data_IF_913077337361
#
_entry.id   IF_913077337361
#
_cell.length_a   1.000
_cell.length_b   1.000
_cell.length_c   1.000
_cell.angle_alpha   90.00
_cell.angle_beta   90.00
_cell.angle_gamma   90.00
#
_symmetry.space_group_name_H-M   'P 1'
#
loop_
_entity.id
_entity.type
_entity.pdbx_description
1 polymer ?
#
# COMPACT_ATOMS: atom_id res chain seq x y z
N UNK A 1 -1.25 -30.62 -36.04
CA UNK A 1 -0.04 -29.51 -35.18
C UNK A 1 -0.45 -28.38 -35.13
N UNK A 2 -0.90 -27.42 -34.18
CA UNK A 2 -1.71 -26.33 -34.64
C UNK A 2 -0.78 -25.20 -34.18
N UNK A 3 -0.41 -24.69 -35.23
CA UNK A 3 0.57 -23.26 -35.39
C UNK A 3 0.01 -22.18 -35.01
N UNK A 4 -1.57 -22.08 -35.12
CA UNK A 4 -2.38 -21.08 -34.73
C UNK A 4 -2.39 -20.81 -33.26
N UNK A 5 -2.16 -21.71 -32.52
CA UNK A 5 -2.16 -21.33 -31.29
C UNK A 5 -0.32 -20.81 -30.62
N UNK A 6 0.42 -21.34 -30.84
CA UNK A 6 1.97 -20.66 -30.98
C UNK A 6 1.72 -19.39 -31.29
N UNK A 7 1.02 -18.63 -32.45
CA UNK A 7 1.40 -17.60 -33.13
C UNK A 7 0.76 -16.86 -31.97
N UNK A 8 -0.50 -17.01 -31.81
CA UNK A 8 -1.38 -16.44 -30.71
C UNK A 8 -0.91 -16.02 -29.60
N UNK A 9 -0.32 -16.95 -28.55
CA UNK A 9 0.54 -16.95 -27.29
C UNK A 9 1.35 -16.16 -27.26
N UNK A 10 2.08 -15.99 -28.40
CA UNK A 10 3.95 -15.23 -28.81
C UNK A 10 3.41 -13.38 -28.78
N UNK A 11 2.24 -13.37 -29.85
CA UNK A 11 1.90 -12.16 -29.87
C UNK A 11 1.04 -11.45 -28.91
N UNK A 12 0.24 -12.73 -27.89
CA UNK A 12 -0.06 -12.09 -26.66
C UNK A 12 0.90 -11.67 -25.60
N UNK A 13 1.62 -12.65 -25.75
CA UNK A 13 3.20 -12.09 -24.61
C UNK A 13 4.02 -10.57 -25.52
N UNK A 14 4.24 -10.57 -26.42
CA UNK A 14 4.82 -9.66 -26.88
C UNK A 14 3.79 -8.19 -26.27
N UNK A 15 2.55 -7.88 -26.96
CA UNK A 15 1.58 -7.30 -26.02
C UNK A 15 1.94 -7.13 -24.99
N UNK A 16 1.56 -7.91 -24.09
CA UNK A 16 1.69 -7.71 -22.78
C UNK A 16 2.97 -7.10 -22.41
N UNK A 17 4.45 -7.52 -22.77
CA UNK A 17 5.52 -7.21 -22.52
C UNK A 17 5.69 -5.29 -22.90
N UNK A 18 5.05 -5.27 -24.40
CA UNK A 18 5.06 -3.33 -24.89
C UNK A 18 4.41 -2.65 -23.50
N UNK A 19 3.25 -3.07 -23.36
CA UNK A 19 2.21 -2.68 -22.51
C UNK A 19 2.42 -2.43 -20.90
N UNK A 20 3.47 -3.22 -20.67
CA UNK A 20 4.51 -3.42 -19.29
C UNK A 20 5.41 -2.37 -19.14
N UNK A 21 5.96 -2.51 -20.20
CA UNK A 21 7.22 -1.24 -20.32
C UNK A 21 6.86 -0.02 -20.37
N UNK A 22 5.39 0.54 -21.03
CA UNK A 22 4.66 1.53 -21.19
C UNK A 22 4.37 2.28 -19.69
N UNK A 23 3.65 0.86 -18.97
CA UNK A 23 2.59 1.73 -18.31
C UNK A 23 3.40 2.05 -16.89
N UNK A 24 2.80 3.14 -15.70
CA UNK A 24 3.50 3.65 -14.46
C UNK A 24 3.07 2.24 -14.00
N UNK A 25 3.37 1.45 -13.44
CA UNK A 25 3.03 -0.06 -12.19
C UNK A 25 3.58 0.66 -11.04
N UNK A 26 2.27 0.64 -10.17
CA UNK A 26 2.42 0.76 -8.77
C UNK A 26 1.71 -0.85 -8.01
N UNK A 27 2.37 -0.58 -7.06
CA UNK A 27 1.83 -1.00 -5.96
C UNK A 27 1.70 -0.69 -4.88
N UNK A 28 0.29 -1.02 -4.44
CA UNK A 28 -0.55 -0.16 -3.63
C UNK A 28 -0.03 -0.62 -1.93
N UNK A 29 0.39 -1.82 -1.83
CA UNK A 29 1.48 -2.24 -0.50
C UNK A 29 2.84 -3.29 -1.20
N UNK A 30 3.43 -2.84 -1.11
CA UNK A 30 4.58 -3.61 -1.89
C UNK A 30 5.65 -3.91 -1.01
N UNK A 31 6.43 -4.42 -0.85
CA UNK A 31 7.76 -5.26 -0.22
C UNK A 31 7.98 -4.23 1.10
N UNK A 32 7.85 -4.53 1.68
CA UNK A 32 8.88 -3.80 3.36
C UNK A 32 10.28 -4.20 3.76
N UNK A 33 10.49 -3.51 2.80
CA UNK A 33 12.22 -2.98 3.12
C UNK A 33 12.43 -2.89 4.71
N UNK A 34 12.61 -4.50 5.84
CA UNK A 34 12.55 -4.15 6.98
C UNK A 34 14.13 -3.52 6.59
N UNK A 35 14.27 -2.50 6.56
CA UNK A 35 15.62 -1.62 7.10
C UNK A 35 16.13 -1.40 8.41
N UNK A 36 16.57 -2.26 9.29
CA UNK A 36 17.19 -1.82 10.54
C UNK A 36 17.82 -0.67 10.35
N UNK A 37 18.49 0.00 11.18
CA UNK A 37 19.34 1.63 11.41
C UNK A 37 20.89 0.87 11.13
N UNK A 38 21.13 -0.10 10.66
CA UNK A 38 22.28 -0.16 10.62
C UNK A 38 21.50 -0.86 9.12
N UNK A 39 22.02 -0.10 7.83
CA UNK A 39 21.77 -0.64 6.54
C UNK A 39 22.01 -1.90 6.47
N UNK A 40 21.66 -2.92 5.94
CA UNK A 40 21.58 -4.30 6.28
C UNK A 40 20.69 -4.75 4.84
N UNK A 41 21.16 -4.21 3.87
CA UNK A 41 19.90 -4.80 2.25
C UNK A 41 20.02 -6.09 2.90
N UNK A 42 18.07 -6.97 2.19
CA UNK A 42 17.92 -8.06 2.07
C UNK A 42 18.82 -8.46 1.72
N UNK A 43 19.06 -10.14 2.00
CA UNK A 43 19.98 -11.34 1.21
C UNK A 43 19.23 -11.58 0.11
N UNK A 44 20.88 -11.36 -0.92
CA UNK A 44 20.19 -11.32 -2.39
C UNK A 44 19.21 -13.21 -2.64
N UNK A 45 18.52 -12.84 -3.52
CA UNK A 45 17.30 -14.02 -3.69
C UNK A 45 17.48 -14.47 -5.23
N UNK A 46 17.98 -15.51 -5.45
CA UNK A 46 18.45 -15.96 -6.33
C UNK A 46 19.60 -14.96 -7.49
N UNK A 47 20.39 -14.98 -6.22
CA UNK A 47 21.75 -14.18 -6.76
C UNK A 47 21.45 -12.73 -6.72
N UNK A 48 20.28 -12.43 -7.10
CA UNK A 48 19.67 -10.81 -7.01
C UNK A 48 19.15 -10.14 -5.92
N UNK A 49 19.83 -9.18 -5.70
CA UNK A 49 19.19 -8.11 -4.49
C UNK A 49 18.20 -7.90 -4.99
N UNK A 50 17.51 -7.41 -4.26
CA UNK A 50 16.33 -6.71 -4.01
C UNK A 50 15.83 -5.37 -5.01
N UNK A 51 16.53 -4.73 -5.05
CA UNK A 51 16.83 -3.33 -6.26
C UNK A 51 16.91 -4.29 -7.76
N UNK A 52 17.72 -4.69 -7.53
CA UNK A 52 17.88 -5.60 -9.73
C UNK A 52 16.80 -6.47 -9.79
N UNK A 53 16.13 -6.93 -8.57
CA UNK A 53 14.63 -7.41 -9.15
C UNK A 53 13.38 -6.52 -9.57
N UNK A 54 13.47 -5.59 -8.49
CA UNK A 54 12.81 -4.24 -8.23
C UNK A 54 12.94 -3.34 -9.89
N UNK A 55 13.86 -3.29 -10.23
CA UNK A 55 14.15 -2.96 -11.52
C UNK A 55 13.69 -4.08 -12.94
N UNK A 56 14.18 -5.33 -12.36
CA UNK A 56 13.15 -6.42 -13.81
C UNK A 56 11.80 -6.44 -13.60
N UNK A 57 11.08 -5.44 -12.94
CA UNK A 57 9.83 -6.10 -12.03
C UNK A 57 9.09 -5.06 -13.35
N UNK A 58 9.57 -3.72 -13.00
CA UNK A 58 8.41 -2.74 -13.90
C UNK A 58 7.77 -1.86 -13.06
N UNK A 59 7.97 -2.44 -11.91
CA UNK A 59 7.13 -1.50 -10.81
C UNK A 59 8.05 0.00 -10.77
N UNK A 60 6.75 1.23 -11.00
CA UNK A 60 7.46 2.54 -10.91
C UNK A 60 7.56 3.01 -9.25
N UNK A 61 6.58 2.46 -8.75
CA UNK A 61 6.28 3.13 -7.24
C UNK A 61 6.09 2.17 -6.55
N UNK A 62 6.06 2.22 -4.94
CA UNK A 62 5.45 1.26 -4.24
C UNK A 62 5.13 2.00 -3.20
N UNK A 63 3.91 1.56 -1.97
CA UNK A 63 3.72 2.16 -0.98
C UNK A 63 4.44 1.08 0.03
N UNK A 64 5.02 1.50 0.82
CA UNK A 64 5.71 0.53 1.58
C UNK A 64 5.52 0.60 3.19
N UNK A 65 5.30 -0.37 4.20
CA UNK A 65 4.80 -0.07 5.47
C UNK A 65 6.28 -0.09 6.42
N UNK A 66 6.42 1.09 7.17
CA UNK A 66 7.12 1.90 7.65
C UNK A 66 6.90 1.24 9.51
N UNK A 67 7.81 1.27 10.19
CA UNK A 67 7.73 1.00 11.81
C UNK A 67 6.92 -0.54 12.34
N UNK A 68 7.81 -1.14 11.04
CA UNK A 68 7.09 -2.99 10.86
C UNK A 68 7.76 -3.31 12.84
N UNK A 69 8.24 -3.09 13.91
CA UNK A 69 8.94 -3.10 15.18
C UNK A 69 8.01 -4.44 15.91
N UNK A 70 6.81 -3.95 15.86
CA UNK A 70 5.94 -5.08 16.57
C UNK A 70 6.09 -6.22 15.71
N UNK A 71 5.89 -6.50 14.23
CA UNK A 71 5.83 -7.55 13.51
C UNK A 71 7.30 -7.98 13.81
N UNK A 72 8.06 -7.51 13.86
CA UNK A 72 9.53 -8.46 13.31
C UNK A 72 10.38 -8.30 14.45
N UNK A 73 10.81 -7.40 15.36
CA UNK A 73 12.05 -7.55 16.30
C UNK A 73 11.33 -6.79 17.84
N UNK A 74 10.64 -5.78 17.78
CA UNK A 74 10.15 -4.92 19.11
C UNK A 74 8.71 -4.09 19.08
N UNK A 75 8.52 -3.32 20.08
CA UNK A 75 7.49 -2.97 19.76
C UNK A 75 6.72 -1.91 18.86
N UNK A 76 5.88 -1.96 18.16
CA UNK A 76 4.77 -1.02 17.28
C UNK A 76 4.98 0.40 17.40
N UNK A 77 5.75 1.04 17.59
CA UNK A 77 5.30 2.35 18.36
C UNK A 77 5.92 3.23 17.74
N UNK A 78 6.17 4.98 17.56
CA UNK A 78 6.41 5.88 17.24
C UNK A 78 7.87 6.05 17.10
N UNK A 79 8.84 5.14 17.93
CA UNK A 79 10.39 5.09 17.94
C UNK A 79 10.70 4.15 17.14
N UNK A 80 10.15 3.16 16.76
CA UNK A 80 9.97 2.14 15.53
C UNK A 80 9.73 3.12 14.19
N UNK A 81 8.87 3.84 14.04
CA UNK A 81 8.54 4.14 12.90
C UNK A 81 9.74 5.55 12.64
N UNK A 82 9.86 6.36 13.23
CA UNK A 82 10.56 7.21 13.42
C UNK A 82 12.27 7.04 12.78
N UNK A 83 12.57 5.79 13.41
CA UNK A 83 14.02 4.87 13.11
C UNK A 83 14.10 4.02 11.39
N UNK A 84 12.54 4.14 11.34
CA UNK A 84 12.07 3.16 10.03
C UNK A 84 12.49 4.09 9.07
N UNK A 85 12.00 5.57 9.01
CA UNK A 85 11.62 6.49 8.13
C UNK A 85 13.19 7.23 8.02
N UNK A 86 13.92 7.26 9.36
CA UNK A 86 15.51 7.61 9.34
C UNK A 86 16.26 6.58 8.22
N UNK A 87 15.69 5.26 8.40
CA UNK A 87 16.81 4.04 7.84
C UNK A 87 16.22 4.38 5.59
N UNK A 88 15.16 4.92 6.37
CA UNK A 88 14.88 5.05 4.68
C UNK A 88 15.51 6.18 3.50
N UNK A 89 15.55 7.26 4.72
CA UNK A 89 16.20 8.39 4.38
C UNK A 89 17.37 8.26 4.12
N UNK A 90 18.27 7.64 5.00
CA UNK A 90 19.68 7.41 4.82
C UNK A 90 19.56 6.42 3.37
N UNK A 91 18.44 5.54 2.76
CA UNK A 91 18.54 4.55 1.41
C UNK A 91 17.86 5.25 0.80
N UNK A 92 17.63 6.51 0.67
CA UNK A 92 17.48 7.40 -0.61
C UNK A 92 18.95 8.10 -0.85
N UNK A 93 19.74 8.42 -0.02
CA UNK A 93 20.85 9.19 -0.07
C UNK A 93 21.98 7.69 -1.12
N UNK A 94 21.97 7.09 -0.13
CA UNK A 94 23.10 5.38 -0.82
C UNK A 94 22.39 4.94 -2.06
N UNK A 95 21.18 4.80 -2.11
CA UNK A 95 20.89 4.68 -3.44
C UNK A 95 19.92 5.63 -4.57
N UNK A 96 20.85 6.72 -4.83
CA UNK A 96 19.95 8.17 -5.51
C UNK A 96 19.95 7.49 -6.97
N UNK A 97 20.66 7.19 -7.31
CA UNK A 97 20.77 6.14 -8.81
C UNK A 97 19.73 5.48 -9.13
N UNK A 98 18.85 4.66 -8.10
CA UNK A 98 18.08 4.06 -8.24
C UNK A 98 16.57 4.43 -7.41
N UNK A 99 16.96 4.52 -6.98
CA UNK A 99 15.36 5.14 -5.83
C UNK A 99 15.18 6.62 -5.42
N UNK A 100 13.47 6.84 -5.36
CA UNK A 100 13.36 8.30 -4.86
C UNK A 100 12.87 8.02 -3.97
N UNK A 101 12.18 9.09 -3.13
CA UNK A 101 11.14 9.37 -2.44
C UNK A 101 10.01 10.30 -3.17
N UNK A 102 9.11 9.57 -3.18
CA UNK A 102 7.88 9.54 -3.62
C UNK A 102 7.30 11.01 -2.77
N UNK A 103 7.11 12.26 -3.02
CA UNK A 103 5.61 12.98 -1.66
C UNK A 103 4.73 13.52 -2.94
N UNK A 104 4.81 13.28 -4.27
CA UNK A 104 4.06 13.85 -4.98
C UNK A 104 3.80 12.79 -6.20
N UNK A 105 2.44 12.85 -6.78
CA UNK A 105 1.78 11.83 -7.77
C UNK A 105 2.84 12.05 -9.19
N UNK A 106 3.73 13.42 -9.17
CA UNK A 106 4.43 14.05 -9.94
C UNK A 106 6.05 13.75 -9.99
N UNK A 107 6.23 12.85 -8.66
CA UNK A 107 7.54 11.93 -8.43
C UNK A 107 7.01 10.38 -8.79
N UNK A 108 6.11 9.51 -8.94
CA UNK A 108 6.38 8.80 -9.64
C UNK A 108 6.20 8.72 -11.08
N UNK A 109 5.43 9.83 -11.87
CA UNK A 109 5.94 9.69 -13.09
C UNK A 109 7.44 10.39 -13.22
N UNK A 110 8.07 11.51 -12.56
CA UNK A 110 9.54 11.31 -12.57
C UNK A 110 10.10 9.84 -12.43
N UNK A 111 9.66 8.48 -11.32
CA UNK A 111 10.39 7.55 -10.92
C UNK A 111 10.38 6.88 -12.45
N UNK A 112 9.16 7.01 -13.40
CA UNK A 112 8.86 6.17 -14.69
C UNK A 112 10.18 6.70 -15.99
N UNK A 113 10.15 8.10 -15.80
CA UNK A 113 11.13 8.20 -16.74
C UNK A 113 12.77 8.60 -16.50
N UNK A 114 13.15 8.27 -15.08
CA UNK A 114 14.59 8.39 -14.33
C UNK A 114 14.94 6.82 -14.81
N UNK A 115 13.95 5.62 -14.58
CA UNK A 115 14.18 4.44 -14.60
C UNK A 115 14.24 4.14 -12.81
N UNK A 116 13.57 4.92 -11.82
CA UNK A 116 14.16 5.21 -10.66
C UNK A 116 12.50 3.79 -10.08
N UNK A 117 13.14 3.14 -8.83
CA UNK A 117 11.87 2.44 -8.05
C UNK A 117 11.69 4.11 -6.88
N UNK A 118 9.96 4.78 -7.13
CA UNK A 118 9.46 5.12 -6.19
C UNK A 118 8.82 4.96 -4.92
N UNK A 119 9.81 4.91 -3.54
CA UNK A 119 9.04 4.71 -2.49
C UNK A 119 8.14 5.60 -1.64
N UNK A 120 6.98 4.88 -1.76
CA UNK A 120 6.04 5.76 -0.51
C UNK A 120 5.75 5.32 0.80
N UNK A 121 5.82 6.38 1.47
CA UNK A 121 5.82 6.10 3.11
C UNK A 121 4.08 5.81 3.54
N UNK A 122 4.13 4.76 4.13
CA UNK A 122 2.72 4.07 4.63
C UNK A 122 3.14 3.95 6.31
N UNK A 123 1.43 3.69 6.89
CA UNK A 123 2.01 3.02 8.16
C UNK A 123 0.84 2.32 8.46
N UNK A 124 0.91 0.85 8.53
CA UNK A 124 -0.19 -0.13 9.11
C UNK A 124 -0.13 0.22 10.24
N UNK A 125 -2.04 0.13 11.32
CA UNK A 125 -2.38 0.37 12.26
C UNK A 125 -1.77 1.32 13.42
N UNK A 126 -2.32 2.62 12.22
CA UNK A 126 -1.67 4.11 12.58
C UNK A 126 -1.73 4.30 14.25
N UNK A 127 -2.53 4.03 14.70
CA UNK A 127 -2.83 4.28 16.00
C UNK A 127 -1.82 3.81 17.31
N UNK A 128 -1.30 2.90 17.49
CA UNK A 128 0.01 2.45 18.38
C UNK A 128 1.08 3.41 17.77
N UNK A 129 1.42 3.81 16.48
CA UNK A 129 2.81 4.62 15.88
C UNK A 129 2.47 5.72 16.46
N UNK A 130 1.44 6.74 16.63
CA UNK A 130 1.31 8.24 17.17
C UNK A 130 0.98 8.04 18.36
N UNK A 131 0.58 7.21 19.12
CA UNK A 131 0.00 7.10 20.86
C UNK A 131 -1.29 7.57 20.81
N UNK A 132 -2.28 8.14 20.05
CA UNK A 132 -3.38 8.28 19.54
C UNK A 132 -3.46 9.84 20.00
N UNK A 133 -2.47 10.57 19.56
CA UNK A 133 -1.80 12.29 19.14
C UNK A 133 -2.03 12.55 17.91
N UNK A 134 -3.14 13.17 17.55
CA UNK A 134 -3.01 13.30 16.31
C UNK A 134 -2.28 14.50 15.26
N UNK A 135 -2.11 15.23 16.24
CA UNK A 135 -0.67 16.33 16.14
C UNK A 135 0.66 15.76 15.49
N UNK A 136 0.67 14.49 16.03
CA UNK A 136 2.10 14.26 15.29
C UNK A 136 2.38 13.61 13.64
N UNK A 137 0.75 13.71 12.85
CA UNK A 137 0.28 13.51 11.98
C UNK A 137 0.89 14.27 11.11
N UNK A 138 0.87 15.44 11.39
CA UNK A 138 1.63 16.71 10.74
C UNK A 138 3.10 16.69 10.75
N UNK A 139 3.50 16.34 11.88
CA UNK A 139 5.18 15.78 11.67
C UNK A 139 5.18 14.72 10.69
N UNK A 140 4.84 14.05 10.66
CA UNK A 140 4.82 12.44 9.85
C UNK A 140 4.31 13.37 7.96
N UNK A 141 3.73 13.91 8.19
CA UNK A 141 3.54 14.09 6.60
C UNK A 141 4.63 14.97 6.39
N UNK A 142 5.32 15.79 7.23
CA UNK A 142 6.23 16.64 6.74
C UNK A 142 7.75 15.79 6.19
N UNK A 143 7.61 14.63 7.50
CA UNK A 143 8.57 13.49 7.00
C UNK A 143 8.20 12.78 5.83
N UNK A 144 7.46 12.93 5.22
CA UNK A 144 7.38 12.33 3.69
C UNK A 144 6.05 11.24 4.03
N UNK A 145 5.39 10.82 4.80
CA UNK A 145 4.02 9.95 5.28
C UNK A 145 2.98 10.65 4.01
N UNK A 146 2.45 9.60 3.59
CA UNK A 146 1.40 9.54 2.35
C UNK A 146 0.06 8.64 2.07
N UNK A 147 0.20 7.85 3.03
CA UNK A 147 -0.55 6.53 3.23
C UNK A 147 -0.93 6.23 4.83
N UNK A 148 -2.14 6.23 4.90
CA UNK A 148 -1.92 5.67 6.37
C UNK A 148 -3.07 4.81 6.91
N UNK A 149 -2.77 3.67 7.26
CA UNK A 149 -4.34 3.13 6.95
C UNK A 149 -4.35 2.84 8.95
N UNK A 150 -5.91 3.08 9.36
CA UNK A 150 -5.90 3.06 10.50
C UNK A 150 -6.09 2.25 11.27
N UNK A 151 -6.56 0.68 10.94
CA UNK A 151 -6.48 -0.21 11.97
C UNK A 151 -5.89 -1.57 11.60
N UNK A 152 -5.51 -2.39 12.43
CA UNK A 152 -4.55 -3.95 11.45
C UNK A 152 -5.89 -4.83 12.32
N UNK A 153 -5.52 -5.63 12.30
CA UNK A 153 -6.60 -6.86 12.49
C UNK A 153 -7.86 -6.61 13.65
N UNK A 154 -7.03 -5.99 14.89
CA UNK A 154 -7.86 -5.79 15.64
C UNK A 154 -8.04 -4.38 16.26
N UNK A 155 -9.12 -4.49 16.99
CA UNK A 155 -9.72 -3.19 17.38
C UNK A 155 -8.34 -1.76 17.93
N UNK A 156 -8.34 -0.86 17.75
CA UNK A 156 -8.00 0.07 18.66
C UNK A 156 -8.15 1.26 18.89
N UNK A 157 -7.91 2.32 19.13
CA UNK A 157 -8.28 3.81 19.51
C UNK A 157 -8.99 4.45 18.52
N UNK A 158 -8.78 3.98 16.88
CA UNK A 158 -9.38 4.35 15.97
C UNK A 158 -10.48 3.86 15.34
N UNK A 159 -10.77 2.58 15.50
CA UNK A 159 -11.91 1.90 14.80
C UNK A 159 -11.38 0.15 14.92
N UNK A 160 -12.46 -0.53 14.48
CA UNK A 160 -12.39 -1.72 14.69
C UNK A 160 -11.50 -2.33 13.02
N UNK A 161 -10.92 -3.34 13.63
CA UNK A 161 -9.93 -4.16 12.49
C UNK A 161 -10.95 -5.19 11.72
N UNK A 162 -11.17 -6.12 10.60
CA UNK A 162 -11.39 -6.71 10.50
C UNK A 162 -11.45 -8.39 11.15
N UNK A 163 -10.74 -8.58 12.20
CA UNK A 163 -10.97 -9.80 13.12
C UNK A 163 -11.95 -9.49 14.55
N UNK A 164 -12.76 -8.08 14.92
CA UNK A 164 -13.26 -8.12 15.90
C UNK A 164 -14.66 -8.35 14.95
N UNK A 165 -15.44 -8.70 16.62
CA UNK A 165 -16.87 -9.14 16.33
C UNK A 165 -17.42 -8.65 17.45
N UNK A 166 -18.67 -7.93 17.98
CA UNK A 166 -18.86 -7.10 16.71
C UNK A 166 -17.97 -6.08 16.12
N UNK A 167 -18.31 -5.15 14.61
CA UNK A 167 -17.22 -4.51 14.41
C UNK A 167 -18.44 -3.15 14.68
N UNK A 168 -17.88 -2.21 15.37
CA UNK A 168 -18.16 -1.15 16.61
C UNK A 168 -18.38 -0.07 15.30
N UNK A 169 -17.46 -0.39 14.60
CA UNK A 169 -17.24 0.91 13.46
C UNK A 169 -16.35 2.07 14.07
N UNK A 170 -16.40 3.21 13.13
CA UNK A 170 -15.51 4.46 13.83
C UNK A 170 -15.46 5.16 15.33
N UNK A 171 -14.58 4.91 15.93
CA UNK A 171 -14.47 6.00 17.24
C UNK A 171 -14.83 7.36 17.15
N UNK A 172 -15.10 8.12 18.37
CA UNK A 172 -15.23 9.77 17.98
C UNK A 172 -13.71 10.54 17.09
N UNK A 173 -12.55 9.51 17.93
CA UNK A 173 -10.97 10.12 17.95
C UNK A 173 -10.87 9.43 16.14
N UNK A 174 -11.16 8.17 15.86
CA UNK A 174 -10.95 7.74 14.63
C UNK A 174 -12.14 8.95 13.75
N UNK A 175 -12.97 9.07 13.75
CA UNK A 175 -13.36 10.47 13.13
C UNK A 175 -12.51 11.74 12.79
N UNK A 176 -11.94 11.55 13.95
CA UNK A 176 -11.34 13.33 13.82
C UNK A 176 -9.95 12.84 13.26
N UNK A 177 -9.16 11.31 13.66
CA UNK A 177 -8.12 11.04 12.54
C UNK A 177 -8.66 11.18 11.15
N UNK A 178 -9.57 10.28 10.54
CA UNK A 178 -9.73 10.51 8.80
C UNK A 178 -10.29 12.09 8.63
N UNK A 179 -10.47 12.96 9.41
CA UNK A 179 -10.53 14.36 8.85
C UNK A 179 -9.22 14.85 9.27
N UNK A 180 -8.66 14.46 10.13
CA UNK A 180 -7.10 15.56 10.02
C UNK A 180 -6.18 14.89 9.09
N UNK A 181 -6.39 13.27 8.52
CA UNK A 181 -5.72 13.03 7.40
C UNK A 181 -6.31 13.44 6.22
N UNK A 182 -7.68 13.61 5.89
CA UNK A 182 -7.76 14.29 4.52
C UNK A 182 -7.40 15.80 4.46
N UNK A 183 -7.49 16.23 5.44
CA UNK A 183 -6.63 17.58 5.69
C UNK A 183 -5.34 17.83 5.25
N UNK A 184 -4.96 16.80 5.91
CA UNK A 184 -3.23 17.09 5.40
C UNK A 184 -2.36 16.34 3.96
N UNK A 185 -3.48 16.02 3.41
CA UNK A 185 -3.63 15.32 1.67
C UNK A 185 -2.45 13.69 2.09
N UNK A 186 -3.11 13.34 3.67
CA UNK A 186 -2.70 11.90 3.80
C UNK A 186 -3.44 11.03 3.05
N UNK A 187 -3.51 10.06 2.52
CA UNK A 187 -4.29 8.98 2.25
C UNK A 187 -4.78 8.02 2.88
N UNK A 188 -6.03 7.84 3.11
CA UNK A 188 -6.41 6.73 4.26
C UNK A 188 -6.85 5.85 3.94
N UNK A 189 -6.36 4.85 4.19
CA UNK A 189 -6.30 3.69 3.73
C UNK A 189 -6.86 2.49 4.69
N UNK A 190 -7.97 1.50 3.82
CA UNK A 190 -8.90 0.76 4.82
C UNK A 190 -8.25 -0.86 4.71
N UNK A 191 -7.52 -1.01 4.16
CA UNK A 191 -6.84 -2.32 4.26
C UNK A 191 -7.23 -3.08 6.02
N UNK A 192 -7.37 -4.16 6.49
CA UNK A 192 -7.56 -4.61 7.41
C UNK A 192 -8.79 -3.88 8.28
N UNK A 193 -9.51 -3.10 7.75
CA UNK A 193 -10.58 -2.16 8.68
C UNK A 193 -11.88 -3.24 8.53
N UNK A 194 -12.56 -3.13 9.73
CA UNK A 194 -13.47 -4.07 9.90
C UNK A 194 -15.02 -3.57 8.73
N UNK A 195 -15.66 -3.65 8.26
CA UNK A 195 -16.39 -3.60 7.11
C UNK A 195 -17.66 -2.30 7.51
N UNK A 196 -17.60 -2.24 8.72
CA UNK A 196 -18.39 -0.96 9.49
C UNK A 196 -17.38 0.26 9.67
N UNK A 197 -16.68 0.01 10.26
CA UNK A 197 -15.45 0.95 10.11
C UNK A 197 -14.85 1.18 8.99
N UNK A 198 -14.41 0.59 7.77
CA UNK A 198 -14.25 0.69 6.64
C UNK A 198 -15.53 2.14 5.98
N UNK A 199 -16.28 1.22 6.15
CA UNK A 199 -17.61 2.38 5.36
C UNK A 199 -17.89 3.85 6.09
N UNK A 200 -18.22 3.63 7.29
CA UNK A 200 -17.71 4.76 8.18
C UNK A 200 -16.70 6.04 8.06
N UNK A 201 -15.44 5.07 7.39
CA UNK A 201 -14.43 6.22 6.67
C UNK A 201 -14.72 6.59 5.54
N UNK A 202 -15.00 5.82 4.98
CA UNK A 202 -15.61 6.20 3.23
C UNK A 202 -16.44 7.39 3.38
N UNK A 203 -17.30 7.07 3.94
CA UNK A 203 -18.47 8.06 4.30
C UNK A 203 -18.33 9.34 4.92
N UNK A 204 -17.08 9.46 5.67
CA UNK A 204 -16.41 10.49 6.70
C UNK A 204 -15.57 11.43 5.53
N UNK A 205 -14.51 10.60 4.82
CA UNK A 205 -13.45 11.24 3.86
C UNK A 205 -13.88 12.13 2.87
N UNK A 206 -13.07 13.18 2.88
CA UNK A 206 -13.62 14.21 1.91
C UNK A 206 -12.74 14.29 0.65
N UNK A 207 -11.47 12.96 0.47
CA UNK A 207 -11.26 12.65 -0.43
C UNK A 207 -11.20 11.04 -0.59
N UNK A 208 -10.55 10.19 -2.01
CA UNK A 208 -11.22 8.76 -2.27
C UNK A 208 -9.78 8.14 -1.06
N UNK A 209 -10.52 7.68 -0.36
CA UNK A 209 -10.12 6.40 0.29
C UNK A 209 -9.37 5.29 -0.78
N UNK A 210 -8.41 4.01 0.02
CA UNK A 210 -7.84 3.22 -0.63
C UNK A 210 -8.32 2.40 -0.23
N UNK A 211 -8.32 0.75 -0.37
CA UNK A 211 -7.97 -0.24 0.27
C UNK A 211 -7.28 -0.93 -0.12
N UNK A 212 -5.45 -1.03 0.04
CA UNK A 212 -4.00 -0.57 -0.48
C UNK A 212 -4.12 -2.03 -0.72
N UNK A 213 -4.15 -3.51 0.19
CA UNK A 213 -4.34 -4.84 -0.46
C UNK A 213 -5.12 -5.60 0.40
N UNK A 214 -6.47 -6.34 -0.55
CA UNK A 214 -7.40 -7.05 -0.01
C UNK A 214 -8.22 -7.71 -1.24
N UNK A 215 -8.61 -8.50 -0.85
CA UNK A 215 -9.91 -9.34 -2.26
C UNK A 215 -11.15 -9.27 -2.09
N UNK A 216 -11.85 -9.68 -3.11
CA UNK A 216 -13.30 -10.01 -2.86
C UNK A 216 -13.70 -10.88 -1.97
N UNK A 217 -14.70 -10.74 -0.76
CA UNK A 217 -15.28 -11.93 0.39
C UNK A 217 -16.47 -12.40 -0.15
N UNK A 218 -17.04 -12.18 -1.65
CA UNK A 218 -17.67 -12.89 -2.65
C UNK A 218 -17.26 -14.07 -3.15
N UNK A 219 -15.85 -13.91 -3.52
CA UNK A 219 -14.91 -15.26 -3.85
C UNK A 219 -14.21 -16.28 -3.03
N UNK A 220 -13.86 -15.58 -1.91
CA UNK A 220 -12.91 -16.08 -0.78
C UNK A 220 -13.88 -15.53 0.53
N UNK A 221 -14.76 -16.10 1.30
CA UNK A 221 -15.08 -15.61 2.94
C UNK A 221 -13.93 -16.04 3.90
N UNK A 222 -13.13 -15.33 3.73
CA UNK A 222 -11.98 -14.37 4.60
C UNK A 222 -11.92 -13.14 5.16
N UNK A 223 -12.36 -13.52 6.56
CA UNK A 223 -12.46 -11.92 6.92
C UNK A 223 -11.60 -10.50 6.55
N UNK A 224 -10.51 -10.80 6.12
CA UNK A 224 -9.67 -9.90 5.38
C UNK A 224 -9.96 -9.32 4.32
N UNK A 225 -11.30 -10.04 3.71
CA UNK A 225 -11.68 -9.66 2.31
C UNK A 225 -12.83 -8.48 2.28
N UNK A 226 -12.74 -7.91 1.28
CA UNK A 226 -14.26 -6.88 1.34
C UNK A 226 -15.33 -7.11 0.55
N UNK A 227 -16.32 -7.29 1.67
CA UNK A 227 -17.52 -7.36 1.44
C UNK A 227 -17.82 -6.37 -0.16
N UNK A 228 -18.98 -6.54 -0.91
CA UNK A 228 -19.59 -5.92 -2.14
C UNK A 228 -20.16 -4.80 -1.73
N UNK A 229 -20.85 -4.72 -0.79
CA UNK A 229 -21.29 -3.29 -0.10
C UNK A 229 -20.41 -2.06 0.07
N UNK A 230 -19.29 -2.58 0.57
CA UNK A 230 -17.98 -1.88 0.95
C UNK A 230 -17.19 -1.52 -0.01
N UNK A 231 -16.97 -2.55 -1.32
CA UNK A 231 -16.34 -2.18 -2.54
C UNK A 231 -17.49 -1.00 -2.86
N UNK A 232 -18.78 -1.15 -2.90
CA UNK A 232 -19.52 -0.02 -3.93
C UNK A 232 -19.24 0.99 -3.20
N UNK A 233 -19.69 1.15 -1.88
CA UNK A 233 -19.15 2.64 -1.23
C UNK A 233 -17.79 3.08 -1.60
N UNK A 234 -16.82 2.16 -1.84
CA UNK A 234 -15.36 2.86 -2.01
C UNK A 234 -15.54 3.42 -3.50
N UNK A 235 -16.04 2.51 -4.49
CA UNK A 235 -15.88 2.62 -5.88
C UNK A 235 -16.94 4.50 -6.16
N UNK A 236 -18.38 4.26 -5.46
CA UNK A 236 -19.10 5.21 -5.17
C UNK A 236 -17.60 6.58 -5.11
N UNK A 237 -17.24 6.79 -4.30
CA UNK A 237 -16.13 7.84 -3.83
C UNK A 237 -15.39 8.16 -4.18
N UNK A 238 -14.91 7.22 -5.27
CA UNK A 238 -14.07 7.25 -5.90
C UNK A 238 -12.84 6.33 -6.22
N UNK A 239 -12.39 5.65 -4.55
CA UNK A 239 -11.61 4.77 -4.28
C UNK A 239 -11.07 4.11 -4.93
N UNK A 240 -9.62 3.15 -4.74
CA UNK A 240 -8.96 2.09 -5.45
C UNK A 240 -9.31 1.20 -4.09
N UNK A 241 -9.50 -0.16 -5.04
CA UNK A 241 -8.76 -1.43 -4.32
C UNK A 241 -7.34 -2.05 -5.02
N UNK A 242 -6.45 -2.34 -4.28
CA UNK A 242 -5.11 -3.08 -4.24
C UNK A 242 -5.99 -4.47 -4.35
N UNK A 243 -5.49 -5.23 -4.93
CA UNK A 243 -6.03 -6.57 -5.01
C UNK A 243 -4.42 -7.32 -4.58
N UNK A 244 -4.17 -8.10 -3.75
CA UNK A 244 -3.78 -8.63 -2.82
C UNK A 244 -3.28 -10.07 -3.74
N UNK A 245 -1.99 -10.38 -3.66
CA UNK A 245 -1.32 -11.90 -3.76
C UNK A 245 -1.21 -12.71 -2.81
N UNK A 246 -1.33 -12.20 -1.24
CA UNK A 246 -1.44 -13.48 -0.58
C UNK A 246 -2.71 -14.57 -0.85
N UNK A 247 -1.99 -15.39 -1.03
CA UNK A 247 -2.88 -16.92 -0.97
C UNK A 247 -4.76 -17.36 -0.27
N UNK A 248 -4.08 -17.12 1.13
CA UNK A 248 -5.39 -17.32 1.76
C UNK A 248 -6.15 -16.57 1.42
N UNK A 249 -5.98 -15.26 1.20
CA UNK A 249 -7.60 -14.51 0.30
C UNK A 249 -7.15 -14.53 -0.75
N UNK A 250 -7.17 -15.62 -1.92
CA UNK A 250 -7.22 -16.13 -2.97
C UNK A 250 -7.92 -17.16 -3.05
N UNK A 251 -7.87 -17.70 -1.88
CA UNK A 251 -8.67 -19.30 -1.56
C UNK A 251 -10.06 -19.69 -2.21
N UNK A 252 -10.17 -20.17 -3.71
CA UNK A 252 -11.59 -20.39 -4.02
C UNK A 252 -12.23 -21.77 -3.86
N UNK A 253 -10.58 -22.36 -3.65
CA UNK A 253 -10.79 -23.74 -3.03
C UNK A 253 -10.52 -24.86 -1.66
N UNK A 254 -10.97 -24.48 -0.98
CA UNK A 254 -10.50 -25.06 0.59
C UNK A 254 -9.15 -26.10 0.58
N UNK A 255 -8.12 -25.53 0.60
CA UNK A 255 -6.71 -26.70 0.83
C UNK A 255 -5.53 -26.73 -0.63
N UNK A 256 -6.67 -26.16 -1.86
CA UNK A 256 -5.87 -26.04 -2.69
C UNK A 256 -4.81 -24.54 -3.06
N UNK A 257 -3.63 -24.57 -3.43
CA UNK A 257 -3.09 -23.24 -3.37
C UNK A 257 -3.72 -22.27 -4.99
N UNK A 258 -4.03 -21.26 -4.40
CA UNK A 258 -4.25 -20.21 -5.55
C UNK A 258 -3.32 -19.96 -6.38
N UNK A 259 -3.46 -20.10 -8.07
CA UNK A 259 -3.09 -19.32 -9.02
C UNK A 259 -2.89 -17.80 -9.32
N UNK A 260 -2.47 -17.62 -10.61
CA UNK A 260 -2.53 -15.96 -10.96
C UNK A 260 -3.68 -16.01 -11.72
N UNK A 261 -4.18 -17.07 -12.15
CA UNK A 261 -5.64 -17.12 -12.44
C UNK A 261 -6.67 -16.49 -11.78
N UNK A 262 -7.00 -17.16 -10.51
CA UNK A 262 -7.67 -17.04 -9.18
C UNK A 262 -7.27 -15.38 -8.80
N UNK A 263 -6.48 -15.08 -8.65
CA UNK A 263 -5.96 -13.26 -8.64
C UNK A 263 -6.16 -12.50 -9.68
N UNK A 264 -6.94 -13.10 -10.72
CA UNK A 264 -7.35 -12.37 -12.30
C UNK A 264 -8.77 -12.47 -11.53
N UNK A 265 -9.61 -13.34 -11.26
CA UNK A 265 -11.26 -13.52 -10.96
C UNK A 265 -11.09 -12.30 -9.76
N UNK A 266 -10.49 -12.25 -9.39
CA UNK A 266 -10.37 -11.08 -8.15
C UNK A 266 -10.75 -10.12 -8.74
N UNK A 267 -9.87 -9.57 -9.37
CA UNK A 267 -9.43 -8.51 -10.03
C UNK A 267 -11.04 -8.36 -11.16
N UNK A 268 -11.37 -9.54 -11.78
CA UNK A 268 -12.59 -9.20 -12.55
C UNK A 268 -13.87 -8.99 -11.59
N UNK A 269 -14.06 -9.70 -10.59
CA UNK A 269 -15.43 -9.33 -9.96
C UNK A 269 -15.18 -8.11 -9.23
N UNK A 270 -14.28 -7.32 -8.46
CA UNK A 270 -13.85 -6.03 -8.08
C UNK A 270 -14.16 -5.39 -9.76
N UNK A 271 -13.86 -5.34 -10.73
CA UNK A 271 -14.25 -4.47 -11.48
C UNK A 271 -15.81 -4.66 -12.75
N UNK A 272 -16.09 -5.65 -11.54
CA UNK A 272 -17.68 -6.18 -12.20
C UNK A 272 -18.81 -4.94 -11.36
N UNK A 273 -18.06 -5.06 -9.74
CA UNK A 273 -18.67 -4.79 -8.91
C UNK A 273 -18.62 -3.51 -8.91
N UNK A 274 -17.59 -2.25 -9.63
CA UNK A 274 -17.31 -1.43 -9.04
C UNK A 274 -16.76 -0.64 -9.84
N UNK A 275 -16.23 -0.69 -11.23
CA UNK A 275 -16.01 -0.43 -12.31
C UNK A 275 -14.20 -0.40 -12.36
N UNK A 276 -13.65 -1.00 -13.61
CA UNK A 276 -12.14 -1.28 -13.74
C UNK A 276 -11.50 -0.04 -13.02
N UNK A 277 -12.35 1.35 -13.19
CA UNK A 277 -11.16 2.27 -12.69
C UNK A 277 -11.08 2.38 -11.27
N UNK A 278 -11.30 1.42 -10.34
CA UNK A 278 -11.45 1.24 -8.95
C UNK A 278 -10.76 0.25 -8.68
N UNK A 279 -10.15 -0.28 -9.68
CA UNK A 279 -9.17 -1.72 -9.58
C UNK A 279 -7.45 -1.15 -9.43
N UNK A 280 -6.58 -1.71 -8.36
CA UNK A 280 -5.06 -1.84 -8.67
C UNK A 280 -4.47 -2.81 -7.83
N UNK A 281 -3.59 -3.01 -7.53
CA UNK A 281 -2.72 -3.97 -7.21
C UNK A 281 -2.05 -3.52 -5.99
N UNK A 282 -2.31 -4.64 -4.78
CA UNK A 282 -1.48 -4.17 -3.87
C UNK A 282 -0.67 -5.64 -3.59
N UNK A 283 0.30 -6.13 -3.79
CA UNK A 283 1.18 -7.24 -3.87
C UNK A 283 1.28 -7.97 -1.96
N UNK A 284 1.28 -7.20 -0.83
CA UNK A 284 1.77 -7.59 0.16
C UNK A 284 3.32 -8.09 0.37
N UNK A 285 3.76 -8.18 -0.22
CA UNK A 285 5.07 -9.13 -0.45
C UNK A 285 5.51 -8.92 0.69
N UNK A 286 6.76 -10.30 1.11
CA UNK A 286 7.64 -10.23 2.19
C UNK A 286 8.44 -10.96 1.64
N UNK A 287 9.81 -10.48 0.72
CA UNK A 287 10.98 -10.93 -0.01
C UNK A 287 11.65 -11.15 0.53
N UNK A 288 12.34 -10.35 1.77
CA UNK A 288 13.43 -10.67 2.71
C UNK A 288 13.71 -11.85 3.44
N UNK A 289 12.82 -12.90 4.02
CA UNK A 289 12.76 -13.46 5.00
C UNK A 289 13.47 -14.89 4.71
N UNK A 290 14.47 -14.95 6.45
CA UNK A 290 14.10 -16.47 6.54
C UNK A 290 13.00 -16.89 7.01
N UNK A 291 12.71 -18.39 6.93
CA UNK A 291 11.71 -19.17 7.32
C UNK A 291 11.58 -18.40 8.85
N UNK A 292 11.85 -18.12 9.91
CA UNK A 292 12.36 -18.07 11.45
C UNK A 292 11.28 -16.15 11.17
N UNK A 293 11.75 -15.37 10.69
CA UNK A 293 10.87 -13.95 10.68
C UNK A 293 10.12 -14.49 10.06
N UNK A 294 9.52 -14.91 8.85
CA UNK A 294 7.80 -15.59 8.20
C UNK A 294 7.42 -16.20 9.20
N UNK A 295 7.66 -17.21 9.56
CA UNK A 295 7.25 -17.74 10.84
C UNK A 295 6.92 -17.43 12.42
N UNK A 296 7.47 -16.09 12.72
CA UNK A 296 6.56 -15.06 13.68
C UNK A 296 5.96 -14.19 13.03
N UNK A 297 5.92 -13.65 11.73
CA UNK A 297 5.07 -13.02 10.82
C UNK A 297 3.46 -13.73 10.71
N UNK A 298 3.51 -14.81 10.46
CA UNK A 298 2.44 -15.91 9.94
C UNK A 298 1.74 -16.15 11.28
N UNK A 299 2.60 -16.09 12.32
CA UNK A 299 2.02 -16.61 13.67
C UNK A 299 0.28 -16.76 13.80
N UNK A 300 -0.01 -15.18 14.09
CA UNK A 300 -1.37 -14.80 13.96
C UNK A 300 -2.17 -15.15 13.11
N UNK A 301 -2.13 -15.21 11.68
CA UNK A 301 -2.72 -15.81 10.71
C UNK A 301 -2.82 -17.25 10.75
N UNK A 302 -1.63 -18.08 11.01
CA UNK A 302 -1.91 -19.71 10.98
C UNK A 302 -3.03 -20.11 11.90
N UNK A 303 -3.59 -19.10 12.88
CA UNK A 303 -4.80 -19.57 13.63
C UNK A 303 -5.81 -19.67 12.72
N UNK A 304 -5.69 -18.42 11.97
CA UNK A 304 -6.91 -18.38 10.89
C UNK A 304 -7.17 -19.03 9.69
N UNK A 305 -6.10 -19.53 9.13
CA UNK A 305 -5.88 -20.38 7.62
C UNK A 305 -5.48 -21.62 7.58
N UNK A 306 -4.02 -22.34 8.71
CA UNK A 306 -3.61 -23.23 8.57
C UNK A 306 -3.09 -23.89 7.64
N UNK A 307 -3.02 -23.50 6.23
CA UNK A 307 -2.87 -24.03 5.28
C UNK A 307 -1.03 -24.31 4.79
N UNK A 308 -1.10 -22.49 5.02
CA UNK A 308 0.12 -21.66 3.94
C UNK A 308 1.50 -21.74 5.29
N UNK A 309 2.52 -22.82 5.03
CA UNK A 309 3.25 -23.05 6.46
C UNK A 309 4.83 -22.05 5.80
N UNK A 310 4.76 -22.00 5.11
CA UNK A 310 6.67 -21.02 4.24
C UNK A 310 6.31 -19.88 3.26
N UNK A 311 7.66 -19.39 3.25
CA UNK A 311 7.70 -18.34 2.29
C UNK A 311 7.08 -18.61 0.82
N UNK A 312 7.25 -19.62 0.59
CA UNK A 312 7.31 -20.55 -0.84
C UNK A 312 6.21 -20.36 -1.56
N UNK A 313 4.70 -20.91 -0.58
CA UNK A 313 3.39 -21.14 -0.50
C UNK A 313 2.29 -20.33 -0.16
N UNK A 314 2.87 -19.25 0.22
CA UNK A 314 2.10 -18.10 1.00
C UNK A 314 1.43 -17.22 0.25
N UNK A 315 1.70 -17.05 -1.15
CA UNK A 315 1.30 -16.25 -2.70
C UNK A 315 0.89 -17.17 -3.51
N UNK A 316 0.21 -16.44 -3.70
CA UNK A 316 -0.41 -16.70 -5.54
C UNK A 316 0.41 -18.14 -6.51
N UNK A 317 0.18 -18.74 -6.84
CA UNK A 317 1.13 -19.39 -7.93
C UNK A 317 1.50 -18.63 -9.24
N UNK A 318 2.86 -18.31 -9.53
CA UNK A 318 3.01 -17.94 -10.57
C UNK A 318 3.45 -16.12 -10.30
N UNK A 319 2.98 -15.81 -9.12
CA UNK A 319 2.83 -14.26 -8.51
C UNK A 319 3.53 -14.33 -7.22
N UNK A 320 5.06 -14.63 -6.46
CA UNK A 320 5.31 -14.65 -5.27
C UNK A 320 6.16 -13.78 -5.41
N UNK A 321 6.79 -12.70 -6.17
CA UNK A 321 7.48 -11.76 -5.57
C UNK A 321 7.72 -10.65 -6.72
N UNK A 322 8.15 -9.20 -6.65
CA UNK A 322 8.05 -8.10 -6.92
C UNK A 322 8.43 -8.69 -8.66
N UNK A 323 9.39 -9.43 -8.79
CA UNK A 323 9.95 -9.56 -10.03
C UNK A 323 8.92 -10.52 -11.20
N UNK A 324 7.75 -11.02 -10.63
CA UNK A 324 6.82 -11.16 -11.24
C UNK A 324 5.55 -10.49 -11.70
N UNK A 325 5.64 -9.16 -11.73
CA UNK A 325 4.76 -8.20 -12.06
C UNK A 325 4.92 -8.20 -13.62
N UNK A 326 5.35 -8.76 -14.45
CA UNK A 326 5.19 -8.72 -16.08
C UNK A 326 4.41 -10.06 -16.30
N UNK A 327 4.37 -11.11 -15.28
CA UNK A 327 2.73 -12.38 -15.45
C UNK A 327 1.80 -11.79 -15.33
N UNK A 328 1.69 -11.06 -14.03
CA UNK A 328 0.03 -10.40 -14.00
C UNK A 328 -0.22 -9.87 -15.40
N UNK A 329 0.83 -8.87 -15.83
CA UNK A 329 0.13 -7.95 -17.46
C UNK A 329 -0.20 -9.20 -18.06
N UNK A 330 1.10 -10.15 -18.24
CA UNK A 330 0.15 -11.65 -19.14
C UNK A 330 -1.15 -11.95 -19.02
N UNK A 331 -1.12 -12.67 -17.99
CA UNK A 331 -2.13 -13.14 -17.26
C UNK A 331 -3.41 -11.93 -17.35
N UNK A 332 -3.51 -10.67 -17.04
CA UNK A 332 -4.44 -9.51 -17.76
C UNK A 332 -4.96 -9.77 -19.31
N UNK A 333 -3.72 -9.59 -20.28
CA UNK A 333 -3.93 -9.40 -21.84
C UNK A 333 -4.48 -10.90 -22.11
N UNK A 334 -4.15 -12.44 -21.80
CA UNK A 334 -4.53 -13.79 -22.23
C UNK A 334 -6.24 -13.54 -21.18
N UNK A 335 -6.59 -12.68 -20.68
CA UNK A 335 -8.01 -12.99 -19.91
C UNK A 335 -9.04 -12.28 -21.12
N UNK A 336 -7.78 -11.09 -21.63
CA UNK A 336 -8.88 -10.57 -22.57
C UNK A 336 -9.19 -9.05 -22.12
N UNK A 337 -8.53 -8.65 -21.41
CA UNK A 337 -8.84 -7.22 -20.73
C UNK A 337 -7.63 -6.12 -21.51
N UNK A 338 -8.39 -4.89 -21.79
CA UNK A 338 -8.40 -4.02 -23.23
C UNK A 338 -7.06 -3.36 -22.75
N UNK A 339 -6.09 -3.01 -23.94
CA UNK A 339 -4.97 -2.01 -23.29
C UNK A 339 -4.57 -0.85 -22.03
N UNK A 340 -6.19 -0.14 -22.21
CA UNK A 340 -6.89 0.72 -21.44
C UNK A 340 -6.47 0.30 -19.98
N UNK A 341 -7.56 -1.14 -19.92
CA UNK A 341 -7.97 -1.51 -18.76
C UNK A 341 -6.68 -2.07 -18.26
N UNK A 342 -5.36 -2.98 -18.31
CA UNK A 342 -4.62 -3.20 -18.30
C UNK A 342 -3.88 -1.81 -17.62
N UNK A 343 -3.83 -1.09 -18.29
CA UNK A 343 -2.80 0.07 -17.92
C UNK A 343 -3.50 0.44 -16.64
N UNK A 344 -4.75 0.92 -16.35
CA UNK A 344 -5.52 1.36 -15.12
C UNK A 344 -5.31 0.27 -14.06
N UNK A 345 -5.62 -0.68 -13.80
CA UNK A 345 -4.92 -1.96 -12.88
C UNK A 345 -3.89 -2.13 -12.59
N UNK A 346 -2.92 -1.74 -13.69
CA UNK A 346 -1.12 -1.32 -13.08
C UNK A 346 -1.24 -0.72 -12.22
N UNK A 347 -1.55 0.64 -12.41
CA UNK A 347 -0.94 1.57 -11.61
C UNK A 347 -1.73 2.83 -12.03
N UNK A 348 -2.49 3.03 -13.31
CA UNK A 348 -3.19 4.51 -13.56
C UNK A 348 -3.90 4.81 -12.49
N UNK A 349 -5.07 3.99 -12.26
CA UNK A 349 -6.11 4.05 -10.98
C UNK A 349 -5.50 4.52 -9.50
N UNK A 350 -4.27 4.58 -8.95
CA UNK A 350 -3.85 4.74 -7.73
C UNK A 350 -3.20 5.99 -8.13
N UNK A 351 -2.35 5.98 -9.41
CA UNK A 351 -1.73 7.65 -9.61
C UNK A 351 -2.98 8.70 -9.53
N UNK A 352 -4.35 8.64 -10.34
CA UNK A 352 -5.35 8.83 -9.79
C UNK A 352 -5.96 9.27 -8.30
N UNK A 353 -5.59 9.14 -7.66
CA UNK A 353 -5.98 8.75 -6.47
C UNK A 353 -5.13 9.99 -5.68
N UNK A 354 -3.50 9.36 -5.95
CA UNK A 354 -2.31 10.09 -5.47
C UNK A 354 -2.70 11.66 -5.78
N UNK A 355 -3.55 11.81 -7.06
CA UNK A 355 -3.20 12.79 -7.42
C UNK A 355 -4.16 13.54 -6.95
N UNK A 356 -5.77 13.20 -6.78
CA UNK A 356 -6.58 13.85 -5.98
C UNK A 356 -6.38 13.90 -4.21
N UNK A 357 -5.72 13.28 -3.75
CA UNK A 357 -5.54 12.99 -2.23
C UNK A 357 -4.48 13.65 -1.89
N UNK A 358 -3.34 13.95 -2.30
CA UNK A 358 -2.18 14.62 -2.43
C UNK A 358 -2.15 15.85 -2.55
N UNK A 359 -2.72 16.27 -3.99
CA UNK A 359 -3.09 17.55 -4.21
C UNK A 359 -1.76 17.69 -5.59
N UNK A 360 -1.77 18.62 -6.28
CA UNK A 360 -0.84 19.22 -7.01
C UNK A 360 0.07 19.71 -6.66
N UNK A 361 1.32 19.79 -6.75
CA UNK A 361 2.32 20.49 -6.31
C UNK A 361 1.77 22.63 -6.56
N UNK A 362 1.79 23.23 -5.60
CA UNK A 362 1.18 24.43 -5.58
C UNK A 362 2.45 24.85 -6.57
N UNK A 363 2.02 25.58 -8.13
CA UNK A 363 2.80 25.88 -8.87
C UNK A 363 3.81 27.05 -8.32
N UNK A 364 4.93 26.71 -7.86
CA UNK A 364 5.93 27.73 -7.35
C UNK A 364 6.05 27.01 -6.29
N UNK A 365 6.86 25.76 -6.04
CA UNK A 365 7.60 25.61 -5.25
C UNK A 365 9.05 27.03 -4.37
N UNK A 366 8.34 27.84 -4.29
CA UNK A 366 9.31 28.82 -2.93
C UNK A 366 9.62 28.03 -2.02
N UNK A 367 10.70 28.02 -1.03
CA UNK A 367 10.79 27.71 -0.10
C UNK A 367 9.52 28.43 1.25
N UNK A 368 8.87 27.86 2.19
CA UNK A 368 8.10 28.19 3.16
C UNK A 368 8.45 29.88 3.64
N UNK A 369 7.58 30.78 3.54
CA UNK A 369 7.79 32.05 3.67
C UNK A 369 8.51 32.15 5.24
N UNK A 370 10.03 32.57 4.86
CA UNK A 370 10.96 33.20 6.19
C UNK A 370 9.32 33.93 7.30
N UNK A 371 8.83 33.55 8.62
CA UNK A 371 8.46 34.18 9.02
C UNK A 371 9.05 35.30 9.08
N UNK A 372 8.31 36.81 8.29
CA UNK A 372 8.76 38.27 8.62
C UNK A 372 8.95 38.61 9.64
N UNK A 373 10.14 39.41 9.53
CA UNK A 373 11.41 40.11 10.03
C UNK A 373 10.60 41.46 10.24
N UNK A 374 9.10 41.30 10.28
CA UNK A 374 8.38 42.55 10.60
C UNK A 374 8.07 43.42 12.00
N UNK A 375 9.48 43.87 12.47
CA UNK A 375 9.48 45.05 13.79
C UNK A 375 8.38 44.63 14.61
N UNK A 376 7.64 43.63 15.39
CA UNK A 376 6.85 43.84 16.34
C UNK A 376 7.76 43.77 18.05
N UNK A 377 8.61 44.31 18.91
CA UNK A 377 8.47 43.77 19.84
C UNK A 377 7.31 43.84 20.74
N UNK A 378 6.83 42.59 21.61
CA UNK A 378 5.33 42.53 22.47
C UNK A 378 6.35 42.51 23.71
N UNK A 379 5.55 44.01 24.27
CA UNK A 379 5.89 44.34 24.69
C UNK A 379 5.70 43.67 26.52
N UNK A 380 7.31 43.86 26.91
CA UNK A 380 7.33 43.00 28.33
C UNK A 380 6.20 43.57 29.58
N UNK A 381 5.17 43.22 29.98
CA UNK A 381 4.66 43.07 30.71
C UNK A 381 5.30 42.50 32.18
N UNK A 382 6.18 43.63 32.70
CA UNK A 382 6.17 42.95 34.33
C UNK A 382 4.95 43.33 34.93
N UNK A 383 4.39 42.05 35.64
CA UNK A 383 4.30 41.54 37.10
C UNK A 383 4.55 41.45 37.60
N UNK A 384 5.39 42.07 38.37
CA UNK A 384 5.60 41.47 40.34
C UNK A 384 4.30 41.26 41.17
N UNK A 385 4.06 39.49 41.03
CA UNK A 385 4.31 39.67 43.08
C UNK A 385 3.21 38.45 43.02
N UNK A 386 4.52 37.82 43.93
CA UNK A 386 4.34 36.55 44.87
C UNK A 386 3.12 36.20 45.54
N UNK A 387 2.59 35.33 45.94
CA UNK A 387 2.47 34.33 46.81
C UNK A 387 2.29 32.95 47.11
#
# INVERSE_FOLDING_TARGET
MDTRHEDGDSAASARAQALHREAIVIDGQGVALLLPVVLIPPAPLDGKTFLERAAASGVTAMNTTLGLGGIATGPDDLRALLTSIYGYLCYFELEAARVLHVLTAADVERGKREGKLGIIFGVQGLASKIDDDLTLLRILHRLGLRVAQLTHNERNAFGCGCLETPDAGLTQLGRACVAELCHLGILVDLAHAGPRTAREAIEQSTRPCIISHANARALCDNPRNVPDEVLRALGARGGVLGVTAYAPFCETTPGVRPTLDDLVDHIEHVGQTIGIDHVGIGSDFFESESEIRFARFTRSYRAATGVYTSPATVYVEGFERIDRFPRLTEALVRRGFSDPDVVKVLGGNFLRVFREAWGEPAAGGGAPPRADDSGGRPAVVRDTQVC
#
